data_IF_876845548049
#
_entry.id   IF_876845548049
#
_cell.length_a   1.000
_cell.length_b   1.000
_cell.length_c   1.000
_cell.angle_alpha   90.00
_cell.angle_beta   90.00
_cell.angle_gamma   90.00
#
_symmetry.space_group_name_H-M   'P 1'
#
loop_
_entity.id
_entity.type
_entity.pdbx_description
1 polymer ?
#
# COMPACT_ATOMS: atom_id res chain seq x y z
N UNK A 1 25.21 5.57 -24.38
CA UNK A 1 26.39 5.73 -24.24
C UNK A 1 27.08 7.60 -23.88
N UNK A 2 27.04 7.98 -23.08
CA UNK A 2 27.25 9.36 -22.37
C UNK A 2 28.42 9.69 -23.18
N UNK A 3 28.20 11.57 -23.73
CA UNK A 3 28.67 12.15 -24.60
C UNK A 3 29.95 12.58 -23.20
N UNK A 4 30.16 12.32 -22.32
CA UNK A 4 31.34 12.34 -21.42
C UNK A 4 32.30 10.92 -21.54
N UNK A 5 31.56 9.94 -21.93
CA UNK A 5 32.98 9.08 -21.97
C UNK A 5 33.34 9.21 -23.79
N UNK A 6 33.35 10.21 -24.59
CA UNK A 6 33.67 10.35 -26.01
C UNK A 6 34.54 11.64 -25.65
N UNK A 7 34.45 12.52 -24.43
CA UNK A 7 35.36 13.32 -24.49
C UNK A 7 36.11 12.83 -23.62
N UNK A 8 36.44 12.35 -22.53
CA UNK A 8 37.91 11.29 -22.28
C UNK A 8 38.53 10.55 -22.69
N UNK A 9 37.85 10.08 -23.79
CA UNK A 9 38.68 8.90 -24.31
C UNK A 9 39.66 10.17 -25.24
N UNK A 10 38.69 11.02 -26.32
CA UNK A 10 39.52 12.29 -26.79
C UNK A 10 40.52 12.97 -26.69
N UNK A 11 40.09 13.42 -24.84
CA UNK A 11 41.58 14.23 -24.15
C UNK A 11 42.55 12.90 -23.88
N UNK A 12 42.32 11.38 -23.68
CA UNK A 12 43.67 10.33 -23.37
C UNK A 12 44.30 10.33 -24.61
N UNK A 13 43.43 10.24 -25.93
CA UNK A 13 43.84 9.94 -27.62
C UNK A 13 45.32 11.22 -27.61
N UNK A 14 44.88 12.52 -27.48
CA UNK A 14 45.20 13.73 -27.92
C UNK A 14 46.72 13.80 -26.84
N UNK A 15 46.34 13.53 -25.75
CA UNK A 15 47.60 13.33 -24.45
C UNK A 15 48.44 12.31 -24.94
N UNK A 16 48.49 11.23 -25.60
CA UNK A 16 49.03 10.35 -26.03
C UNK A 16 49.57 10.99 -27.11
N UNK A 17 49.46 11.33 -28.34
CA UNK A 17 49.53 12.19 -29.59
C UNK A 17 50.79 13.31 -29.20
N UNK A 18 50.55 14.27 -27.98
CA UNK A 18 51.87 15.15 -27.62
C UNK A 18 52.83 14.71 -26.85
N UNK A 19 52.68 13.56 -26.58
CA UNK A 19 53.54 13.22 -25.76
C UNK A 19 55.50 13.04 -26.52
N UNK A 20 55.30 12.70 -27.12
CA UNK A 20 56.34 12.19 -28.59
C UNK A 20 56.96 13.58 -28.87
N UNK A 21 56.38 15.27 -28.99
CA UNK A 21 56.61 16.53 -28.99
C UNK A 21 57.47 17.04 -28.63
N UNK A 22 57.56 16.60 -27.33
CA UNK A 22 58.40 17.28 -26.24
C UNK A 22 59.79 16.75 -25.84
N UNK A 23 60.39 15.39 -26.58
CA UNK A 23 61.07 14.34 -26.63
C UNK A 23 62.54 14.78 -27.50
N UNK A 24 62.03 15.75 -28.15
CA UNK A 24 63.28 16.18 -29.41
C UNK A 24 63.82 17.22 -29.08
N UNK A 25 64.14 17.82 -27.69
CA UNK A 25 65.61 18.61 -27.57
C UNK A 25 66.04 17.97 -26.75
N UNK A 26 67.48 17.65 -27.29
CA UNK A 26 68.60 17.22 -26.92
C UNK A 26 69.56 18.63 -26.65
N UNK A 27 69.45 18.62 -24.98
CA UNK A 27 70.58 19.32 -24.62
C UNK A 27 71.38 18.73 -22.80
N UNK A 28 72.52 18.80 -23.06
CA UNK A 28 73.33 17.58 -22.33
C UNK A 28 73.09 17.64 -20.49
N UNK A 29 72.43 18.13 -20.37
CA UNK A 29 72.06 18.55 -18.77
C UNK A 29 70.89 18.27 -18.24
N UNK A 30 69.80 18.32 -19.52
CA UNK A 30 68.59 18.62 -18.91
C UNK A 30 67.40 17.55 -19.27
N UNK A 31 68.23 16.45 -19.70
CA UNK A 31 67.33 15.30 -20.22
C UNK A 31 66.65 14.55 -18.71
N UNK A 32 67.34 14.63 -17.74
CA UNK A 32 66.99 13.77 -16.20
C UNK A 32 65.80 14.85 -16.15
N UNK A 33 65.67 15.71 -15.75
CA UNK A 33 64.59 16.97 -15.16
C UNK A 33 63.66 16.95 -16.11
N UNK A 34 63.83 16.80 -17.53
CA UNK A 34 62.79 16.80 -18.63
C UNK A 34 61.65 15.08 -18.34
N UNK A 35 62.74 14.15 -18.24
CA UNK A 35 62.08 13.08 -17.93
C UNK A 35 61.45 12.75 -16.70
N UNK A 36 61.88 13.72 -15.77
CA UNK A 36 60.96 13.47 -13.97
C UNK A 36 60.02 13.77 -14.27
N UNK A 37 59.69 15.59 -15.22
CA UNK A 37 58.55 16.36 -15.57
C UNK A 37 57.65 15.65 -16.69
N UNK A 38 57.84 14.60 -17.38
CA UNK A 38 56.93 13.74 -18.23
C UNK A 38 56.66 12.68 -17.34
N UNK A 39 57.10 12.39 -16.16
CA UNK A 39 57.33 10.82 -15.46
C UNK A 39 55.84 11.49 -14.91
N UNK A 40 56.04 12.76 -13.63
CA UNK A 40 55.18 13.31 -13.49
C UNK A 40 53.63 13.26 -13.77
N UNK A 41 53.70 14.22 -14.85
CA UNK A 41 52.77 14.69 -15.51
C UNK A 41 51.87 13.43 -16.02
N UNK A 42 52.49 12.69 -16.81
CA UNK A 42 51.95 11.02 -17.28
C UNK A 42 51.38 10.48 -15.52
N UNK A 43 51.65 10.76 -14.34
CA UNK A 43 51.70 10.02 -13.45
C UNK A 43 50.37 11.31 -12.58
N UNK A 44 49.72 12.01 -12.96
CA UNK A 44 48.88 12.73 -12.98
C UNK A 44 47.77 12.57 -13.59
N UNK A 45 48.00 12.23 -15.47
CA UNK A 45 47.28 12.16 -16.24
C UNK A 45 46.48 10.85 -15.76
N UNK A 46 47.07 9.87 -14.88
CA UNK A 46 47.02 8.36 -14.65
C UNK A 46 46.37 8.44 -13.51
N UNK A 47 46.52 9.04 -12.70
CA UNK A 47 45.61 9.62 -10.92
C UNK A 47 44.38 9.97 -11.78
N UNK A 48 44.05 11.20 -12.40
CA UNK A 48 43.08 12.08 -13.19
C UNK A 48 41.97 10.90 -13.03
N UNK A 49 42.46 10.04 -14.63
CA UNK A 49 41.90 8.70 -15.48
C UNK A 49 41.49 7.84 -14.26
N UNK A 50 41.93 7.65 -12.98
CA UNK A 50 42.00 6.84 -12.39
C UNK A 50 40.58 7.38 -11.45
N UNK A 51 40.70 8.82 -10.87
CA UNK A 51 39.29 9.13 -10.41
C UNK A 51 38.03 9.67 -11.30
N UNK A 52 38.63 9.51 -12.27
CA UNK A 52 37.32 9.64 -13.43
C UNK A 52 36.57 8.09 -13.61
N UNK A 53 37.33 6.99 -13.60
CA UNK A 53 36.69 5.88 -14.08
C UNK A 53 36.10 5.63 -12.82
N UNK A 54 36.49 5.66 -11.45
CA UNK A 54 35.97 5.87 -9.89
C UNK A 54 34.19 6.35 -9.77
N UNK A 55 34.77 7.65 -10.77
CA UNK A 55 33.57 8.37 -10.16
C UNK A 55 32.09 7.71 -11.65
N UNK A 56 32.62 7.69 -12.27
CA UNK A 56 31.94 7.43 -13.17
C UNK A 56 30.56 5.90 -13.15
N UNK A 57 31.53 4.90 -12.08
CA UNK A 57 31.12 3.79 -11.44
C UNK A 57 30.15 3.99 -10.09
N UNK A 58 30.27 5.04 -9.52
CA UNK A 58 29.16 5.44 -8.60
C UNK A 58 28.15 5.82 -9.00
N UNK A 59 27.57 4.70 -8.53
CA UNK A 59 26.04 4.99 -8.87
C UNK A 59 24.78 5.64 -8.00
N UNK A 60 24.19 6.33 -8.13
CA UNK A 60 23.18 6.98 -6.64
C UNK A 60 21.65 6.17 -6.96
N UNK A 61 20.84 5.54 -5.85
CA UNK A 61 19.98 5.04 -6.09
C UNK A 61 19.20 6.24 -5.70
N UNK A 62 17.89 7.26 -6.75
CA UNK A 62 16.97 8.15 -6.22
C UNK A 62 15.92 7.47 -5.26
N UNK A 63 15.35 8.42 -4.45
CA UNK A 63 14.13 7.59 -3.43
C UNK A 63 13.10 7.23 -4.02
N UNK A 64 12.72 7.34 -5.08
CA UNK A 64 10.99 6.93 -6.26
C UNK A 64 11.91 5.59 -6.66
N UNK A 65 12.81 4.99 -6.68
CA UNK A 65 13.57 4.16 -7.25
C UNK A 65 14.17 2.92 -6.89
N UNK A 66 13.84 1.97 -6.87
CA UNK A 66 15.01 0.52 -6.26
C UNK A 66 15.53 0.17 -7.08
N UNK A 67 17.31 0.00 -7.15
CA UNK A 67 18.32 -0.35 -7.76
C UNK A 67 18.40 -2.15 -7.61
N UNK A 68 18.54 -2.65 -8.63
CA UNK A 68 18.90 -4.02 -8.83
C UNK A 68 20.24 -4.26 -9.43
N UNK A 69 21.05 -5.05 -8.51
CA UNK A 69 22.63 -5.20 -9.12
C UNK A 69 22.08 -6.74 -9.47
N UNK A 70 23.02 -7.09 -10.68
CA UNK A 70 22.72 -8.43 -11.16
C UNK A 70 24.22 -8.89 -11.79
N UNK A 71 24.16 -10.30 -11.80
CA UNK A 71 25.65 -10.34 -11.76
C UNK A 71 26.48 -11.10 -10.85
N UNK A 72 27.54 -10.89 -10.90
CA UNK A 72 28.54 -11.41 -9.90
C UNK A 72 28.86 -10.69 -8.90
N UNK A 73 27.88 -10.77 -7.93
CA UNK A 73 27.49 -10.11 -6.46
C UNK A 73 28.29 -10.80 -5.84
N UNK A 74 28.86 -10.01 -4.48
CA UNK A 74 30.46 -10.69 -3.54
C UNK A 74 29.33 -11.69 -2.42
N UNK A 75 28.40 -12.32 -2.69
CA UNK A 75 27.72 -13.19 -1.59
C UNK A 75 26.76 -14.10 -2.71
N UNK A 76 25.81 -15.05 -2.16
CA UNK A 76 25.70 -16.49 -3.03
C UNK A 76 24.27 -15.92 -3.50
N UNK A 77 23.67 -14.52 -3.28
CA UNK A 77 22.74 -14.45 -3.73
C UNK A 77 22.84 -13.36 -5.09
N UNK A 78 22.05 -14.13 -5.94
CA UNK A 78 22.02 -13.95 -7.38
C UNK A 78 21.84 -12.24 -8.04
N UNK A 79 20.91 -11.37 -6.87
CA UNK A 79 21.10 -10.05 -6.92
C UNK A 79 21.22 -9.38 -5.64
N UNK A 80 21.44 -8.58 -5.69
CA UNK A 80 21.60 -7.32 -4.76
C UNK A 80 20.73 -5.91 -5.09
N UNK A 81 19.66 -5.95 -4.34
CA UNK A 81 18.71 -4.86 -3.86
C UNK A 81 19.10 -3.91 -3.09
N UNK A 82 18.69 -2.65 -3.64
CA UNK A 82 19.30 -1.36 -3.09
C UNK A 82 17.86 -0.59 -3.05
N UNK A 83 17.26 0.13 -2.05
CA UNK A 83 16.67 1.20 -1.89
C UNK A 83 17.34 2.16 -1.26
N UNK A 84 17.87 3.08 -2.17
CA UNK A 84 18.38 4.60 -1.23
C UNK A 84 19.92 4.32 -1.38
N UNK A 85 21.04 5.68 -0.92
CA UNK A 85 21.85 5.55 -1.28
C UNK A 85 22.91 5.61 -2.71
N UNK A 86 23.52 5.19 -2.63
CA UNK A 86 25.08 5.26 -3.49
C UNK A 86 25.53 3.46 -3.69
N UNK A 87 25.89 2.85 -4.45
CA UNK A 87 27.09 1.10 -4.78
C UNK A 87 27.89 2.16 -5.74
N UNK A 88 28.56 1.28 -6.14
CA UNK A 88 29.67 0.86 -6.78
C UNK A 88 29.69 -0.33 -7.40
N UNK A 89 29.36 0.00 -9.07
CA UNK A 89 28.79 -1.00 -9.90
C UNK A 89 30.26 -1.35 -10.95
N UNK A 90 30.45 -2.13 -10.88
CA UNK A 90 31.64 -2.98 -11.68
C UNK A 90 30.99 -3.83 -13.22
N UNK A 91 31.12 -2.82 -14.02
CA UNK A 91 30.78 -2.87 -15.47
C UNK A 91 30.87 -4.55 -16.31
N UNK A 92 32.25 -4.45 -16.15
CA UNK A 92 32.15 -6.33 -16.55
C UNK A 92 31.98 -7.05 -16.00
N UNK A 93 31.40 -7.57 -14.78
CA UNK A 93 30.84 -8.47 -13.91
C UNK A 93 29.25 -8.07 -13.69
N UNK A 94 29.26 -6.82 -13.24
CA UNK A 94 27.36 -6.39 -12.70
C UNK A 94 27.15 -5.99 -13.79
N UNK A 95 25.23 -5.78 -13.93
CA UNK A 95 24.75 -4.73 -14.56
C UNK A 95 23.57 -4.17 -13.59
N UNK A 96 23.14 -2.96 -13.80
CA UNK A 96 21.80 -2.61 -12.55
C UNK A 96 20.32 -1.99 -13.85
N UNK A 97 19.57 -2.28 -13.00
CA UNK A 97 18.36 -1.66 -13.88
C UNK A 97 17.98 -1.38 -12.54
N UNK A 98 16.56 -0.19 -12.60
CA UNK A 98 15.47 0.37 -12.08
C UNK A 98 14.14 -0.08 -12.05
N UNK A 99 13.68 -0.24 -10.76
CA UNK A 99 12.81 -0.62 -10.61
C UNK A 99 11.85 1.01 -9.96
N UNK A 100 10.70 1.06 -10.77
CA UNK A 100 9.97 2.03 -9.72
C UNK A 100 8.92 1.82 -8.69
N UNK A 101 8.97 2.83 -7.68
CA UNK A 101 8.10 2.92 -6.39
C UNK A 101 6.70 3.50 -6.52
N UNK A 102 6.53 3.49 -8.05
CA UNK A 102 5.33 4.71 -8.41
C UNK A 102 4.10 3.94 -7.97
N UNK A 103 3.26 4.21 -7.22
CA UNK A 103 2.40 3.21 -7.04
C UNK A 103 1.37 3.39 -8.50
N UNK A 104 0.35 2.15 -8.80
CA UNK A 104 -0.61 2.09 -9.51
C UNK A 104 -1.42 1.62 -8.95
N UNK A 105 -2.83 1.90 -9.58
CA UNK A 105 -4.00 2.13 -9.78
C UNK A 105 -4.81 1.08 -10.57
N UNK A 106 -5.15 -0.25 -10.05
CA UNK A 106 -5.73 -0.50 -11.20
C UNK A 106 -7.62 -1.13 -10.84
N UNK A 107 -8.48 -0.57 -11.86
CA UNK A 107 -9.59 -0.64 -11.92
C UNK A 107 -10.17 -1.76 -12.17
N UNK A 108 -10.99 -2.64 -11.59
CA UNK A 108 -10.96 -3.63 -11.09
C UNK A 108 -13.00 -4.14 -11.43
N UNK A 109 -13.64 -4.14 -12.95
CA UNK A 109 -15.00 -4.28 -13.02
C UNK A 109 -15.05 -5.85 -12.42
N UNK A 110 -15.68 -6.31 -11.62
CA UNK A 110 -15.76 -7.69 -11.27
C UNK A 110 -16.86 -7.98 -11.58
N UNK A 111 -17.62 -8.81 -12.90
CA UNK A 111 -19.40 -9.06 -12.79
C UNK A 111 -19.05 -10.56 -13.40
N UNK A 112 -20.89 -10.57 -12.58
CA UNK A 112 -20.82 -12.52 -12.85
C UNK A 112 -19.95 -13.18 -11.71
N UNK A 113 -19.66 -12.79 -10.57
CA UNK A 113 -19.13 -13.33 -9.63
C UNK A 113 -19.92 -14.17 -8.82
N UNK A 114 -19.46 -15.57 -8.85
CA UNK A 114 -20.97 -16.52 -7.70
C UNK A 114 -20.44 -16.09 -6.46
N UNK A 115 -21.56 -16.35 -5.87
CA UNK A 115 -21.36 -16.11 -4.03
C UNK A 115 -21.58 -17.36 -3.91
N UNK A 116 -21.19 -17.58 -2.03
CA UNK A 116 -21.62 -18.90 -1.61
C UNK A 116 -22.63 -19.54 -2.29
N UNK A 117 -23.95 -18.72 -2.42
CA UNK A 117 -25.27 -19.17 -2.19
C UNK A 117 -25.41 -19.46 -3.99
N UNK A 118 -24.17 -19.37 -4.68
CA UNK A 118 -24.66 -19.30 -6.31
C UNK A 118 -25.13 -18.15 -6.50
N UNK A 119 -25.34 -17.10 -6.43
CA UNK A 119 -25.86 -15.83 -6.60
C UNK A 119 -24.91 -14.96 -7.57
N UNK A 120 -25.06 -14.72 -8.81
CA UNK A 120 -24.25 -13.83 -9.20
C UNK A 120 -24.34 -12.15 -8.79
N UNK A 121 -23.49 -11.54 -8.40
CA UNK A 121 -22.51 -10.28 -7.96
C UNK A 121 -21.90 -9.27 -8.85
N UNK A 122 -22.12 -8.33 -8.57
CA UNK A 122 -21.01 -7.29 -9.51
C UNK A 122 -20.21 -6.68 -8.43
N UNK A 123 -18.95 -6.56 -8.37
CA UNK A 123 -18.06 -6.23 -7.52
C UNK A 123 -17.40 -5.01 -8.08
N UNK A 124 -17.55 -4.26 -8.37
CA UNK A 124 -16.48 -3.04 -9.12
C UNK A 124 -15.48 -2.86 -7.86
N UNK A 125 -13.97 -2.55 -8.15
CA UNK A 125 -13.42 -2.16 -6.97
C UNK A 125 -11.93 -1.74 -7.82
N UNK A 126 -11.70 -0.88 -7.16
CA UNK A 126 -10.19 -0.25 -7.17
C UNK A 126 -9.43 -0.21 -6.29
N UNK A 127 -7.73 -1.04 -6.86
CA UNK A 127 -6.81 -1.45 -6.24
C UNK A 127 -5.96 -0.33 -6.03
N UNK A 128 -5.07 0.31 -5.32
CA UNK A 128 -3.90 0.81 -5.35
C UNK A 128 -2.84 -0.09 -4.79
N UNK A 129 -1.66 -0.38 -5.52
CA UNK A 129 -0.91 -1.01 -5.18
C UNK A 129 0.15 -0.76 -5.53
N UNK A 130 1.88 -1.01 -4.63
CA UNK A 130 3.07 -0.67 -5.32
C UNK A 130 4.17 -1.38 -5.10
N UNK A 131 5.45 -1.28 -5.76
CA UNK A 131 6.52 -1.97 -4.96
C UNK A 131 7.18 -2.17 -3.90
N UNK A 132 6.94 -3.05 -2.71
CA UNK A 132 7.28 -3.34 -1.55
C UNK A 132 9.19 -2.72 -1.47
N UNK A 133 9.23 -2.28 -0.35
CA UNK A 133 10.57 -1.84 0.18
C UNK A 133 10.71 -2.61 1.35
N UNK A 134 10.10 -3.60 1.90
CA UNK A 134 10.70 -4.59 2.85
C UNK A 134 11.74 -5.71 2.01
N UNK A 135 12.78 -6.06 2.74
CA UNK A 135 13.96 -6.61 1.96
C UNK A 135 13.49 -7.89 1.83
N UNK A 136 12.64 -8.86 1.96
CA UNK A 136 12.22 -10.30 2.03
C UNK A 136 11.41 -10.26 0.50
N UNK A 137 10.49 -8.92 0.44
CA UNK A 137 9.51 -8.75 -0.69
C UNK A 137 10.30 -8.30 -1.55
N UNK A 138 10.92 -7.07 -1.56
CA UNK A 138 11.82 -7.09 -2.45
C UNK A 138 12.91 -7.78 -3.26
N UNK A 139 13.55 -8.96 -2.72
CA UNK A 139 14.28 -9.69 -3.37
C UNK A 139 12.99 -10.51 -4.52
N UNK A 140 11.71 -11.12 -4.34
CA UNK A 140 10.72 -11.24 -5.36
C UNK A 140 10.56 -10.50 -6.28
N UNK A 141 10.42 -8.93 -6.04
CA UNK A 141 10.33 -7.93 -6.87
C UNK A 141 11.12 -8.04 -8.27
N UNK A 142 12.38 -7.95 -7.25
CA UNK A 142 13.33 -7.92 -8.37
C UNK A 142 14.12 -9.34 -9.59
N UNK A 143 13.51 -10.45 -9.00
CA UNK A 143 13.58 -11.58 -9.72
C UNK A 143 11.96 -11.75 -10.81
N UNK A 144 11.24 -11.02 -10.46
CA UNK A 144 10.36 -11.51 -10.98
C UNK A 144 9.75 -10.21 -11.70
N UNK A 145 10.01 -8.76 -11.65
CA UNK A 145 9.66 -7.17 -12.11
C UNK A 145 10.96 -6.54 -13.02
N UNK A 146 12.07 -7.48 -13.00
CA UNK A 146 13.30 -6.25 -13.40
C UNK A 146 12.68 -6.14 -15.08
N UNK A 147 12.72 -7.05 -15.59
CA UNK A 147 12.14 -7.05 -17.00
C UNK A 147 10.77 -6.59 -17.49
N UNK A 148 9.83 -6.73 -16.41
CA UNK A 148 8.63 -5.72 -17.53
C UNK A 148 8.15 -4.22 -17.47
N UNK A 149 7.24 -4.27 -17.86
CA UNK A 149 7.35 -2.62 -18.42
C UNK A 149 6.23 -2.35 -16.91
N UNK A 150 6.28 -0.90 -16.65
CA UNK A 150 4.56 -0.95 -15.54
C UNK A 150 3.00 -1.46 -16.13
N UNK A 151 2.91 -1.29 -17.55
CA UNK A 151 1.62 -1.83 -17.93
C UNK A 151 1.74 -3.03 -17.79
N UNK A 152 3.01 -4.09 -18.17
CA UNK A 152 2.94 -5.84 -17.73
C UNK A 152 2.65 -5.85 -16.76
N UNK A 153 3.44 -5.13 -15.67
CA UNK A 153 3.26 -5.33 -13.71
C UNK A 153 1.63 -4.99 -13.52
N UNK A 154 1.22 -3.92 -14.45
CA UNK A 154 -0.12 -3.68 -14.14
C UNK A 154 -1.39 -4.59 -14.32
N UNK A 155 -1.39 -5.50 -15.58
CA UNK A 155 -2.08 -6.27 -16.15
C UNK A 155 -1.94 -7.64 -15.61
N UNK A 156 -0.41 -7.81 -15.34
CA UNK A 156 -0.34 -9.19 -13.76
C UNK A 156 -0.77 -8.75 -12.59
N UNK A 157 -0.88 -8.26 -12.12
CA UNK A 157 -1.51 -7.76 -10.35
C UNK A 157 -2.84 -7.87 -10.86
N UNK A 158 -3.29 -6.86 -11.63
CA UNK A 158 -4.73 -6.66 -12.27
C UNK A 158 -5.20 -8.54 -12.11
N UNK A 159 -4.83 -9.30 -12.95
CA UNK A 159 -4.84 -10.70 -13.29
C UNK A 159 -4.84 -11.53 -11.92
N UNK A 160 -3.90 -11.26 -10.98
CA UNK A 160 -3.63 -11.93 -9.41
C UNK A 160 -5.06 -11.07 -8.51
N UNK A 161 -4.99 -9.98 -8.68
CA UNK A 161 -6.23 -9.31 -7.69
C UNK A 161 -7.69 -9.96 -8.75
N UNK A 162 -7.76 -10.21 -9.61
CA UNK A 162 -9.50 -10.47 -9.95
C UNK A 162 -9.42 -12.00 -9.65
N UNK A 163 -8.05 -12.89 -9.87
CA UNK A 163 -8.44 -14.42 -9.21
C UNK A 163 -8.73 -14.34 -7.90
N UNK A 164 -8.12 -13.80 -6.93
CA UNK A 164 -8.16 -13.61 -5.50
C UNK A 164 -9.39 -12.87 -4.72
N UNK A 165 -10.08 -11.96 -5.91
CA UNK A 165 -11.61 -11.69 -5.47
C UNK A 165 -12.19 -12.33 -5.86
N UNK A 166 -12.29 -13.08 -6.48
CA UNK A 166 -13.47 -14.15 -6.85
C UNK A 166 -13.56 -15.14 -6.03
N UNK A 167 -12.11 -15.45 -5.73
CA UNK A 167 -12.46 -16.78 -4.59
C UNK A 167 -12.87 -16.45 -3.05
N UNK A 168 -12.51 -15.04 -2.94
CA UNK A 168 -12.68 -14.45 -1.84
C UNK A 168 -14.50 -14.38 -2.06
N UNK A 169 -15.16 -13.85 -2.98
CA UNK A 169 -16.35 -13.57 -3.27
C UNK A 169 -17.63 -15.27 -3.03
N UNK A 170 -16.80 -16.23 -3.58
CA UNK A 170 -16.84 -17.63 -3.44
C UNK A 170 -17.18 -18.18 -2.11
N UNK A 171 -16.44 -17.68 -1.29
CA UNK A 171 -16.31 -18.27 0.25
C UNK A 171 -17.43 -17.29 1.33
N UNK A 172 -18.18 -16.22 0.32
CA UNK A 172 -18.86 -15.62 1.52
C UNK A 172 -20.45 -15.43 1.21
N UNK A 173 -21.32 -15.27 1.98
CA UNK A 173 -22.86 -15.18 1.60
C UNK A 173 -23.04 -13.41 0.97
N UNK A 174 -23.89 -13.47 0.44
CA UNK A 174 -24.16 -11.98 0.14
C UNK A 174 -24.41 -11.14 1.55
N UNK A 175 -25.49 -11.69 2.44
CA UNK A 175 -25.91 -11.21 3.46
C UNK A 175 -24.53 -10.82 4.09
N UNK A 176 -23.26 -11.85 4.54
CA UNK A 176 -22.06 -11.36 5.02
C UNK A 176 -21.57 -10.08 4.23
N UNK A 177 -21.56 -10.05 2.67
CA UNK A 177 -20.97 -8.97 2.24
C UNK A 177 -21.66 -7.78 2.32
N UNK A 178 -22.66 -7.55 2.55
CA UNK A 178 -23.64 -6.76 2.74
C UNK A 178 -23.80 -6.27 4.23
N UNK A 179 -24.12 -6.95 4.89
CA UNK A 179 -24.00 -6.66 6.49
C UNK A 179 -22.66 -6.17 7.42
N UNK A 180 -21.72 -6.70 6.96
CA UNK A 180 -20.17 -6.23 7.32
C UNK A 180 -19.51 -6.35 6.44
N UNK A 181 -18.96 -4.93 5.48
CA UNK A 181 -18.76 -4.76 4.66
C UNK A 181 -16.59 -4.31 4.89
N UNK A 182 -16.49 -4.23 6.32
CA UNK A 182 -15.51 -4.17 6.66
C UNK A 182 -14.37 -5.08 6.72
N UNK A 183 -15.08 -6.39 7.45
CA UNK A 183 -14.80 -7.33 7.67
C UNK A 183 -14.38 -8.22 5.94
N UNK A 184 -15.44 -7.98 5.13
CA UNK A 184 -15.38 -7.96 4.03
C UNK A 184 -13.53 -7.44 3.02
N UNK A 185 -14.17 -6.11 3.57
CA UNK A 185 -12.50 -5.61 2.97
C UNK A 185 -11.11 -5.92 3.58
N UNK A 186 -11.24 -6.61 4.94
CA UNK A 186 -10.14 -6.86 5.58
C UNK A 186 -9.84 -8.49 5.14
N UNK A 187 -11.09 -8.81 5.05
CA UNK A 187 -10.14 -10.29 3.67
C UNK A 187 -10.33 -10.37 3.00
N UNK A 188 -10.15 -9.40 1.67
CA UNK A 188 -9.89 -8.91 0.83
C UNK A 188 -8.31 -8.34 0.68
N UNK A 189 -8.11 -7.52 1.38
CA UNK A 189 -6.86 -6.80 2.03
C UNK A 189 -5.71 -7.92 2.29
N UNK A 190 -6.18 -9.00 3.25
CA UNK A 190 -5.43 -10.30 3.50
C UNK A 190 -5.21 -11.13 2.67
N UNK A 191 -6.08 -11.78 1.54
CA UNK A 191 -5.93 -12.35 0.34
C UNK A 191 -5.08 -12.05 -0.49
N UNK A 192 -5.32 -10.58 -0.62
CA UNK A 192 -4.68 -9.89 -1.95
C UNK A 192 -3.05 -9.33 -1.76
N UNK A 193 -3.23 -9.41 -0.38
CA UNK A 193 -1.99 -8.94 -0.45
C UNK A 193 -0.68 -9.93 -0.07
N UNK A 194 -1.39 -10.94 0.53
CA UNK A 194 -0.33 -12.08 0.91
C UNK A 194 0.34 -12.59 -0.64
N UNK A 195 -0.88 -12.52 -1.86
CA UNK A 195 -0.40 -12.97 -2.94
C UNK A 195 0.27 -11.99 -3.79
N UNK A 196 -0.15 -11.13 -3.48
CA UNK A 196 1.02 -9.38 -4.45
C UNK A 196 2.19 -9.44 -3.98
N UNK A 197 2.37 -9.80 -2.39
CA UNK A 197 4.10 -10.15 -1.75
C UNK A 197 4.59 -10.99 -2.51
N UNK A 198 4.21 -12.17 -2.84
CA UNK A 198 5.26 -13.30 -3.98
C UNK A 198 5.89 -13.36 -4.72
N UNK A 199 4.86 -11.70 -5.39
CA UNK A 199 5.54 -11.15 -6.56
C UNK A 199 6.63 -10.03 -6.37
N UNK A 200 6.21 -9.69 -5.39
CA UNK A 200 7.30 -8.57 -4.69
C UNK A 200 6.30 -6.67 -4.86
N UNK A 201 4.83 -7.33 -5.07
CA UNK A 201 3.92 -5.92 -4.56
C UNK A 201 3.42 -6.11 -3.37
N UNK A 202 2.93 -4.76 -2.99
CA UNK A 202 2.21 -4.55 -1.36
C UNK A 202 0.87 -4.14 -1.83
N UNK A 203 -0.11 -4.20 -1.40
CA UNK A 203 -1.21 -3.42 -1.38
C UNK A 203 -1.69 -2.16 -0.57
N UNK A 204 -1.58 -1.31 -0.67
CA UNK A 204 -1.51 0.20 -0.58
C UNK A 204 -3.18 0.19 0.20
N UNK A 205 -3.95 0.41 -0.83
CA UNK A 205 -5.32 0.68 -0.28
C UNK A 205 -6.17 -0.01 -1.85
N UNK A 206 -7.08 -0.58 -0.74
CA UNK A 206 -8.60 -1.10 -1.78
C UNK A 206 -9.90 -0.06 -1.24
N UNK A 207 -10.74 -0.21 -2.74
CA UNK A 207 -11.62 0.71 -2.44
C UNK A 207 -12.82 -0.35 -3.48
N UNK A 208 -14.27 -0.74 -2.66
CA UNK A 208 -14.97 -1.23 -3.24
C UNK A 208 -15.89 -0.46 -3.26
N UNK A 209 -16.62 0.02 -4.62
CA UNK A 209 -17.88 0.98 -5.18
C UNK A 209 -19.34 -0.11 -4.64
N UNK A 210 -20.26 0.58 -5.30
CA UNK A 210 -21.70 -0.31 -4.79
C UNK A 210 -21.44 -2.09 -5.14
N UNK A 211 -21.84 -2.93 -4.56
CA UNK A 211 -22.07 -4.11 -5.18
C UNK A 211 -23.45 -4.32 -5.41
N UNK A 212 -23.87 -4.92 -6.44
CA UNK A 212 -25.34 -5.40 -7.21
C UNK A 212 -25.72 -6.04 -7.46
N UNK A 213 -25.94 -7.17 -7.39
CA UNK A 213 -26.74 -8.48 -7.96
C UNK A 213 -27.73 -8.77 -9.49
N UNK A 214 -27.62 -9.76 -10.27
CA UNK A 214 -28.76 -9.62 -11.23
C UNK A 214 -30.11 -10.01 -10.53
N UNK A 215 -30.03 -10.54 -10.16
CA UNK A 215 -31.40 -10.93 -9.48
C UNK A 215 -32.23 -10.38 -8.42
N UNK A 216 -31.80 -9.04 -7.85
CA UNK A 216 -32.13 -7.92 -7.05
C UNK A 216 -32.59 -8.61 -6.17
N UNK A 217 -31.27 -9.92 -5.45
CA UNK A 217 -31.91 -10.37 -4.17
C UNK A 217 -31.04 -9.54 -2.79
N UNK A 218 -30.51 -8.67 -3.05
CA UNK A 218 -29.61 -7.80 -2.49
C UNK A 218 -31.11 -6.50 -1.78
N UNK A 219 -31.67 -5.99 -2.62
CA UNK A 219 -32.94 -5.31 -2.79
C UNK A 219 -34.00 -5.45 -1.65
N UNK A 220 -34.03 -7.20 -2.10
CA UNK A 220 -34.91 -8.16 -1.58
C UNK A 220 -34.84 -8.35 -0.03
N UNK A 221 -33.59 -8.29 0.42
CA UNK A 221 -33.25 -8.47 1.89
C UNK A 221 -33.45 -6.82 2.29
N UNK A 222 -32.67 -6.03 1.63
CA UNK A 222 -32.72 -4.74 2.59
C UNK A 222 -34.38 -4.34 2.74
N UNK A 223 -35.71 -4.59 1.92
CA UNK A 223 -37.04 -4.55 2.07
C UNK A 223 -37.35 -5.37 3.26
N UNK A 224 -37.01 -6.47 3.10
CA UNK A 224 -37.10 -7.62 4.37
C UNK A 224 -36.40 -6.98 5.45
N UNK A 225 -35.63 -6.46 5.46
CA UNK A 225 -35.02 -5.98 7.19
C UNK A 225 -35.68 -4.28 7.42
N UNK A 226 -36.03 -3.50 6.74
CA UNK A 226 -36.53 -2.18 7.05
C UNK A 226 -38.07 -2.65 7.41
N UNK A 227 -38.72 -3.59 6.64
CA UNK A 227 -40.15 -3.99 7.17
C UNK A 227 -40.16 -4.62 8.40
N UNK A 228 -38.81 -5.34 9.04
CA UNK A 228 -38.72 -6.19 10.36
C UNK A 228 -38.78 -5.21 11.03
N UNK A 229 -37.44 -4.06 10.64
CA UNK A 229 -36.95 -3.07 11.39
C UNK A 229 -38.52 -2.30 12.11
N UNK A 230 -39.51 -1.92 10.81
CA UNK A 230 -40.29 -0.87 11.16
C UNK A 230 -41.32 -1.56 12.25
N UNK A 231 -42.09 -3.27 11.98
CA UNK A 231 -42.56 -3.69 12.75
C UNK A 231 -42.06 -3.89 14.34
N UNK A 232 -41.09 -3.82 14.43
CA UNK A 232 -40.19 -3.65 16.08
C UNK A 232 -40.30 -2.43 16.79
N UNK A 233 -40.00 -1.76 15.58
CA UNK A 233 -40.75 -0.29 16.34
C UNK A 233 -41.76 0.13 16.41
N UNK A 234 -42.45 -0.66 15.62
CA UNK A 234 -44.00 -0.14 16.22
C UNK A 234 -44.40 -0.85 17.34
N UNK A 235 -43.94 -2.40 17.59
CA UNK A 235 -43.96 -2.93 18.78
C UNK A 235 -43.46 -2.11 19.95
N UNK A 236 -42.49 -1.67 20.33
CA UNK A 236 -41.76 -1.04 21.09
C UNK A 236 -42.27 -0.13 21.67
N UNK A 237 -42.99 0.60 20.32
CA UNK A 237 -43.63 2.28 20.90
C UNK A 237 -45.01 1.69 21.70
N UNK A 238 -45.57 0.57 20.93
CA UNK A 238 -46.99 -0.03 21.62
C UNK A 238 -46.76 -0.14 23.40
N UNK A 239 -45.49 -1.09 23.43
CA UNK A 239 -44.96 -1.79 24.63
C UNK A 239 -44.93 -0.08 25.94
N UNK A 240 -43.64 0.79 25.13
CA UNK A 240 -43.28 1.72 25.81
C UNK A 240 -44.79 2.54 26.09
N UNK A 241 -45.88 2.64 25.20
CA UNK A 241 -47.16 3.46 25.87
C UNK A 241 -48.39 2.36 26.20
N UNK A 242 -48.07 1.44 26.70
CA UNK A 242 -48.79 0.90 27.52
C UNK A 242 -47.82 0.21 29.37
N UNK A 243 -46.70 0.62 28.96
CA UNK A 243 -45.92 0.48 29.87
C UNK A 243 -46.11 2.21 30.80
N UNK A 244 -46.42 3.26 30.24
CA UNK A 244 -46.40 5.03 30.57
C UNK A 244 -48.25 4.86 31.03
N UNK A 245 -48.49 4.22 30.39
CA UNK A 245 -50.26 4.45 30.94
C UNK A 245 -50.07 3.43 31.93
N UNK A 246 -49.87 2.36 32.94
CA UNK A 246 -49.54 1.66 34.01
C UNK A 246 -49.19 2.43 34.65
N UNK A 247 -47.68 2.83 34.57
CA UNK A 247 -46.80 3.93 35.38
C UNK A 247 -47.83 4.88 35.70
N UNK A 248 -48.68 5.43 35.00
CA UNK A 248 -49.74 6.85 35.56
C UNK A 248 -50.31 6.23 36.14
N UNK A 249 -51.46 5.22 35.87
CA UNK A 249 -52.07 5.05 36.53
C UNK A 249 -51.93 4.53 38.15
N UNK A 250 -50.89 3.41 38.17
CA UNK A 250 -50.29 3.27 39.70
C UNK A 250 -49.61 4.62 40.27
N UNK A 251 -49.33 5.77 39.64
CA UNK A 251 -49.20 7.19 40.45
C UNK A 251 -49.86 7.70 41.00
N UNK A 252 -51.47 7.41 40.01
CA UNK A 252 -52.53 8.48 40.68
C UNK A 252 -53.00 7.37 41.52
N UNK A 253 -53.30 6.21 41.54
CA UNK A 253 -53.75 5.38 42.72
C UNK A 253 -52.87 5.43 44.00
N UNK A 254 -51.59 6.03 43.76
CA UNK A 254 -50.70 5.98 45.32
C UNK A 254 -51.15 7.57 45.58
N UNK A 255 -51.16 7.99 44.92
CA UNK A 255 -51.84 9.60 45.06
C UNK A 255 -53.25 9.84 46.03
N UNK A 256 -53.86 9.29 45.48
CA UNK A 256 -55.27 9.23 45.76
C UNK A 256 -55.54 8.09 47.39
N UNK A 257 -54.33 7.20 47.59
CA UNK A 257 -54.41 6.62 49.30
C UNK A 257 -53.54 7.76 50.07
N UNK A 258 -52.55 8.36 49.28
CA UNK A 258 -52.04 9.34 50.37
C UNK A 258 -52.59 10.60 50.30
N UNK A 259 -54.02 11.36 49.81
CA UNK A 259 -54.53 12.29 50.17
C UNK A 259 -55.57 11.56 51.00
N UNK A 260 -56.21 9.88 50.44
CA UNK A 260 -57.09 9.58 51.59
C UNK A 260 -56.76 9.41 53.06
N UNK A 261 -55.67 9.14 53.27
CA UNK A 261 -54.84 8.75 54.46
C UNK A 261 -54.58 10.26 55.10
N UNK A 262 -54.26 11.16 54.19
CA UNK A 262 -54.15 12.53 54.86
C UNK A 262 -55.52 13.05 55.66
N UNK A 263 -56.88 13.05 55.20
CA UNK A 263 -57.46 13.15 54.79
C UNK A 263 -58.83 13.07 56.21
N UNK A 264 -58.09 11.26 56.23
CA UNK A 264 -58.80 10.19 57.45
C UNK A 264 -57.85 11.00 58.68
N UNK A 265 -56.36 10.89 58.80
CA UNK A 265 -55.96 11.90 60.08
C UNK A 265 -56.41 13.08 60.49
N UNK A 266 -56.90 14.07 59.63
CA UNK A 266 -57.44 14.96 59.82
C UNK A 266 -58.98 14.29 60.66
N UNK A 267 -59.54 13.92 60.04
CA UNK A 267 -60.96 14.02 60.71
C UNK A 267 -60.94 13.05 61.57
N UNK A 268 -59.68 12.43 62.66
CA UNK A 268 -59.53 11.85 63.90
C UNK A 268 -58.58 12.78 64.59
N UNK A 269 -58.61 13.90 64.49
CA UNK A 269 -57.78 14.62 65.89
C UNK A 269 -58.86 14.83 66.75
N UNK A 270 -59.28 14.38 67.81
CA UNK A 270 -60.12 14.97 68.75
C UNK A 270 -60.20 16.44 68.90
N UNK A 271 -61.48 17.54 68.60
CA UNK A 271 -61.62 18.81 69.46
C UNK A 271 -61.30 18.87 70.57
N UNK A 272 -60.08 18.93 71.16
CA UNK A 272 -60.07 19.51 72.99
C UNK A 272 -61.29 20.49 73.66
N UNK A 273 -62.18 19.69 73.93
CA UNK A 273 -63.34 20.73 74.75
C UNK A 273 -62.47 21.80 75.67
N UNK A 274 -62.38 22.41 75.58
CA UNK A 274 -61.96 23.76 76.80
C UNK A 274 -63.25 23.92 77.29
N UNK A 275 -63.13 22.89 78.40
CA UNK A 275 -64.39 23.53 79.94
C UNK A 275 -63.79 24.37 80.45
N UNK A 276 -64.51 24.98 81.02
CA UNK A 276 -64.75 26.23 81.84
C UNK A 276 -64.42 26.06 82.89
#
# INVERSE_FOLDING_TARGET
MSHLGRVTALAVLNALFLAPTVAAQEDEGGGAAAAVGVLMFVSILLLVAVVIFFAQRYKRCPPDKIMVIYGRTAGSEASKVIHGGATLVWPLIQDYSYISLTPMTINIDMRNALSQQNIRINVPSTFTIGVSTDPRIMSSAAERLLELNLDQVEEMAKEIIFGQLRLTVATLTIEQINQDRDAFLDLIRTNVDAELNKVGLYLINVNIVDITDESNYIESIGKKAASEAVERARVDVANAERDGAVGSAEADRAREIQVAAVSYTHLTLPTKKRGV
#
